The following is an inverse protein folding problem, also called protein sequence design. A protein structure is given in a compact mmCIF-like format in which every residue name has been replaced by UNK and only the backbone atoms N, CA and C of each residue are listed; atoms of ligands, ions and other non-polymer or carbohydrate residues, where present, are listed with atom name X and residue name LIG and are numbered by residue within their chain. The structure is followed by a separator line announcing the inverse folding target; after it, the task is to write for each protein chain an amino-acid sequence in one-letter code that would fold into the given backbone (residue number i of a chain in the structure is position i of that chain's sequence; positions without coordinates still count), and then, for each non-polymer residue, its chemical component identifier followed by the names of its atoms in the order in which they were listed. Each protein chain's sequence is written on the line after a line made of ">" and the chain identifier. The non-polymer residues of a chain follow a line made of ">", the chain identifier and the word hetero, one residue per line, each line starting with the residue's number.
data_IF_621433374271
#
_entry.id   IF_621433374271
#
_cell.length_a   1.000
_cell.length_b   1.000
_cell.length_c   1.000
_cell.angle_alpha   90.00
_cell.angle_beta   90.00
_cell.angle_gamma   90.00
#
_symmetry.space_group_name_H-M   'P 1'
#
loop_
_entity.id
_entity.type
_entity.pdbx_description
1 polymer ?
#
# COMPACT_ATOMS: atom_id res chain seq x y z
N UNK A 1 -7.50 -2.72 11.31
CA UNK A 1 -6.11 -2.45 11.28
C UNK A 1 -5.28 -3.82 11.18
N UNK A 2 -5.49 -4.82 11.93
CA UNK A 2 -5.10 -5.65 12.05
C UNK A 2 -5.30 -7.07 10.96
N UNK A 3 -6.65 -6.75 10.87
CA UNK A 3 -7.04 -7.85 9.83
C UNK A 3 -6.51 -7.34 8.11
N UNK A 4 -6.40 -5.64 8.32
CA UNK A 4 -5.76 -5.61 6.84
C UNK A 4 -4.25 -6.06 6.51
N UNK A 5 -3.68 -5.84 7.88
CA UNK A 5 -2.25 -5.94 7.75
C UNK A 5 -2.11 -7.88 7.26
N UNK A 6 -2.85 -8.39 8.36
CA UNK A 6 -3.18 -10.02 7.76
C UNK A 6 -3.37 -10.48 6.35
N UNK A 7 -4.23 -9.74 5.88
CA UNK A 7 -4.91 -9.94 4.74
C UNK A 7 -3.65 -9.42 3.32
N UNK A 8 -3.23 -8.59 3.69
CA UNK A 8 -2.25 -7.98 2.78
C UNK A 8 -0.78 -9.00 2.48
N UNK A 9 -0.52 -9.30 4.33
CA UNK A 9 0.34 -10.48 4.79
C UNK A 9 -0.27 -11.70 3.54
N UNK A 10 -1.24 -12.19 3.64
CA UNK A 10 -1.57 -13.89 2.97
C UNK A 10 -1.84 -13.58 1.38
N UNK A 11 -1.96 -12.29 1.04
CA UNK A 11 -1.75 -11.70 -0.20
C UNK A 11 -0.57 -11.56 -1.08
N UNK A 12 0.17 -11.13 -0.53
CA UNK A 12 1.73 -11.36 -0.77
C UNK A 12 2.42 -13.06 -0.97
N UNK A 13 1.87 -13.96 -0.15
CA UNK A 13 1.78 -15.42 -0.24
C UNK A 13 1.48 -15.89 -1.52
N UNK A 14 0.20 -15.66 -1.54
CA UNK A 14 -0.91 -15.78 -2.54
C UNK A 14 -0.01 -15.38 -3.92
N UNK A 15 0.51 -13.81 -3.70
CA UNK A 15 1.22 -13.88 -4.95
C UNK A 15 2.16 -14.81 -5.24
N UNK A 16 3.12 -14.40 -4.62
CA UNK A 16 3.77 -15.49 -4.52
C UNK A 16 3.82 -17.30 -5.56
N UNK A 17 2.75 -17.75 -4.58
CA UNK A 17 2.35 -19.15 -5.17
C UNK A 17 1.99 -18.98 -6.49
N UNK A 18 1.21 -17.89 -7.04
CA UNK A 18 0.51 -17.82 -8.43
C UNK A 18 1.82 -17.34 -9.00
N UNK A 19 2.66 -16.75 -8.55
CA UNK A 19 4.25 -16.82 -9.46
C UNK A 19 5.09 -17.40 -9.95
N UNK A 20 4.28 -19.04 -9.26
CA UNK A 20 5.33 -20.26 -9.99
C UNK A 20 4.95 -20.59 -11.69
N UNK A 21 3.72 -20.04 -12.32
CA UNK A 21 3.25 -20.38 -13.37
C UNK A 21 2.52 -18.89 -13.61
N UNK A 22 2.36 -17.45 -13.29
CA UNK A 22 1.92 -16.84 -13.72
C UNK A 22 2.81 -15.57 -13.74
N UNK A 23 2.82 -14.71 -15.41
CA UNK A 23 3.33 -13.59 -15.23
C UNK A 23 3.15 -12.93 -14.28
N UNK A 24 3.97 -11.86 -13.49
CA UNK A 24 3.71 -10.70 -12.61
C UNK A 24 2.41 -9.80 -13.70
N UNK A 25 2.06 -9.30 -14.84
CA UNK A 25 1.38 -8.99 -15.62
C UNK A 25 -0.34 -9.84 -15.39
N UNK A 26 -0.09 -10.75 -15.22
CA UNK A 26 -1.58 -11.59 -15.39
C UNK A 26 -1.84 -11.65 -13.72
N UNK A 27 -0.65 -11.95 -12.75
CA UNK A 27 -1.55 -11.72 -11.35
C UNK A 27 -2.11 -10.18 -11.44
N UNK A 28 -1.30 -9.61 -11.55
CA UNK A 28 -1.78 -7.82 -11.47
C UNK A 28 -3.05 -7.48 -11.79
N UNK A 29 -3.47 -8.56 -13.35
CA UNK A 29 -4.83 -8.47 -13.91
C UNK A 29 -5.93 -9.31 -13.07
N UNK A 30 -5.73 -10.45 -12.73
CA UNK A 30 -6.37 -11.22 -11.91
C UNK A 30 -6.97 -10.70 -10.50
N UNK A 31 -5.78 -10.04 -9.48
CA UNK A 31 -5.66 -9.14 -8.64
C UNK A 31 -7.23 -8.18 -8.90
N UNK A 32 -6.55 -7.17 -9.76
CA UNK A 32 -7.76 -6.05 -9.72
C UNK A 32 -8.94 -6.55 -10.31
N UNK A 33 -9.32 -7.67 -11.14
CA UNK A 33 -10.66 -7.81 -11.35
C UNK A 33 -11.14 -8.83 -10.32
N UNK A 34 -10.78 -9.74 -9.90
CA UNK A 34 -11.57 -10.12 -8.45
C UNK A 34 -11.17 -9.22 -7.14
N UNK A 35 -10.74 -8.39 -7.30
CA UNK A 35 -10.64 -7.21 -6.40
C UNK A 35 -12.27 -6.66 -6.53
N UNK A 36 -12.20 -5.97 -8.10
CA UNK A 36 -13.45 -4.87 -7.92
C UNK A 36 -14.50 -6.15 -7.61
N UNK A 37 -14.51 -7.72 -8.59
CA UNK A 37 -16.30 -8.16 -7.85
C UNK A 37 -16.23 -8.17 -6.58
N UNK A 38 -15.08 -8.42 -5.84
CA UNK A 38 -14.82 -8.63 -4.19
C UNK A 38 -15.50 -7.24 -3.86
N UNK A 39 -15.48 -5.96 -4.47
CA UNK A 39 -15.89 -4.47 -3.81
C UNK A 39 -16.71 -4.62 -4.00
N UNK A 40 -17.53 -4.92 -5.23
CA UNK A 40 -19.05 -4.57 -5.92
C UNK A 40 -20.14 -4.63 -4.80
N UNK A 41 -19.85 -5.93 -4.50
CA UNK A 41 -21.10 -6.06 -2.92
C UNK A 41 -21.15 -5.53 -1.94
N UNK A 42 -19.54 -4.87 -1.30
CA UNK A 42 -19.68 -3.68 -0.48
C UNK A 42 -19.97 -2.48 -0.78
N UNK A 43 -20.61 -1.85 -1.96
CA UNK A 43 -20.92 -0.70 -2.79
C UNK A 43 -21.95 -0.49 -2.89
N UNK A 44 -22.71 -1.77 -3.44
CA UNK A 44 -24.00 -1.81 -3.93
C UNK A 44 -25.17 -2.45 -2.70
N UNK A 45 -24.67 -3.33 -1.95
CA UNK A 45 -25.11 -3.78 -0.74
C UNK A 45 -25.87 -2.50 0.26
N UNK A 46 -25.54 -1.73 0.52
CA UNK A 46 -25.66 0.17 1.10
C UNK A 46 -26.40 0.74 -0.09
N UNK A 47 -26.48 0.83 -1.23
CA UNK A 47 -27.48 1.54 -2.09
C UNK A 47 -28.57 0.83 -2.07
N UNK A 48 -28.76 -0.52 -2.12
CA UNK A 48 -29.92 -1.61 -2.28
C UNK A 48 -30.40 -1.34 -1.27
N UNK A 49 -30.16 -0.75 -0.15
CA UNK A 49 -31.01 -0.12 0.73
C UNK A 49 -31.41 1.21 1.06
N UNK A 50 -31.51 1.57 -0.38
CA UNK A 50 -32.03 2.66 -0.67
C UNK A 50 -33.14 2.68 -0.85
N UNK A 51 -34.19 3.86 -1.17
CA UNK A 51 -35.23 3.77 -2.09
C UNK A 51 -35.09 4.09 -3.55
N UNK A 52 -34.08 4.57 -3.84
CA UNK A 52 -33.37 4.89 -5.09
C UNK A 52 -32.15 3.92 -5.36
N UNK A 53 -31.85 2.65 -5.39
CA UNK A 53 -30.15 2.31 -5.30
C UNK A 53 -29.37 3.08 -6.45
N UNK A 54 -30.07 3.18 -7.33
CA UNK A 54 -28.79 3.65 -8.99
C UNK A 54 -28.56 5.19 -8.56
N UNK A 55 -29.47 6.02 -7.95
CA UNK A 55 -29.22 7.38 -7.60
C UNK A 55 -27.68 7.68 -6.52
N UNK A 56 -28.40 6.28 -5.59
CA UNK A 56 -27.41 6.22 -4.27
C UNK A 56 -25.66 5.95 -4.71
N UNK A 57 -25.95 4.84 -5.45
CA UNK A 57 -24.50 4.24 -6.31
C UNK A 57 -23.91 5.57 -6.95
N UNK A 58 -24.58 6.09 -8.16
CA UNK A 58 -23.83 7.18 -8.37
C UNK A 58 -23.12 8.52 -7.84
N UNK A 59 -24.28 8.49 -6.57
CA UNK A 59 -23.20 9.28 -6.00
C UNK A 59 -22.16 8.81 -5.08
N UNK A 60 -22.42 8.07 -4.92
CA UNK A 60 -21.01 6.83 -4.35
C UNK A 60 -19.75 7.14 -4.92
N UNK A 61 -20.09 6.66 -6.49
CA UNK A 61 -19.13 7.03 -7.29
C UNK A 61 -18.75 8.21 -8.43
N UNK A 62 -19.20 8.81 -8.16
CA UNK A 62 -19.55 10.52 -8.89
C UNK A 62 -17.76 11.42 -8.59
N UNK A 63 -17.47 11.45 -9.49
CA UNK A 63 -15.86 12.38 -8.96
C UNK A 63 -15.82 13.47 -10.14
N UNK A 64 -14.95 14.83 -9.79
CA UNK A 64 -15.04 15.86 -10.85
C UNK A 64 -13.57 15.69 -11.21
N UNK A 65 -12.95 15.03 -10.39
CA UNK A 65 -11.14 14.38 -11.24
C UNK A 65 -10.54 13.39 -11.68
N UNK A 66 -11.64 13.14 -12.77
CA UNK A 66 -11.30 11.78 -13.42
C UNK A 66 -9.62 11.61 -13.86
N UNK A 67 -9.05 12.88 -14.59
CA UNK A 67 -8.11 13.48 -14.94
C UNK A 67 -6.66 12.67 -13.69
N UNK A 68 -7.00 13.38 -12.61
CA UNK A 68 -6.11 12.79 -11.77
C UNK A 68 -5.98 11.41 -11.31
N UNK A 69 -7.58 10.80 -11.36
CA UNK A 69 -7.04 9.24 -10.89
C UNK A 69 -6.44 8.79 -12.10
N UNK A 70 -6.37 8.87 -13.22
CA UNK A 70 -5.97 8.42 -14.65
C UNK A 70 -4.42 8.72 -14.20
N UNK A 71 -3.89 9.95 -14.24
CA UNK A 71 -2.57 9.93 -13.40
C UNK A 71 -2.22 9.08 -12.02
N UNK A 72 -3.15 9.30 -11.12
CA UNK A 72 -2.88 7.99 -10.10
C UNK A 72 -2.88 6.18 -10.58
N UNK A 73 -3.49 6.33 -11.58
CA UNK A 73 -3.78 5.12 -11.82
C UNK A 73 -2.41 3.98 -12.35
N UNK A 74 -2.12 5.43 -13.35
CA UNK A 74 -0.65 4.93 -13.93
C UNK A 74 0.43 4.70 -13.36
N UNK A 75 0.80 5.72 -12.17
CA UNK A 75 1.27 5.52 -10.89
C UNK A 75 1.86 4.59 -10.41
N UNK A 76 0.57 4.29 -10.00
CA UNK A 76 -0.26 2.58 -9.08
C UNK A 76 0.13 2.06 -9.67
N UNK A 77 -0.16 1.43 -11.19
CA UNK A 77 0.07 0.91 -11.62
C UNK A 77 1.60 0.40 -12.28
N UNK A 78 1.91 1.20 -12.17
CA UNK A 78 3.75 0.69 -12.17
C UNK A 78 4.17 0.27 -11.18
N UNK A 79 3.99 1.08 -9.55
CA UNK A 79 4.18 0.59 -8.19
C UNK A 79 3.59 -0.85 -8.13
N UNK A 80 2.40 -0.82 -8.49
CA UNK A 80 2.38 -2.76 -8.16
C UNK A 80 2.63 -3.37 -8.56
N UNK A 81 3.34 -3.20 -10.48
CA UNK A 81 3.53 -4.17 -10.94
C UNK A 81 5.44 -4.89 -10.49
N UNK A 82 6.02 -3.65 -10.13
CA UNK A 82 7.04 -3.48 -9.52
C UNK A 82 6.59 -4.52 -8.01
N UNK A 83 5.69 -4.11 -7.08
CA UNK A 83 5.94 -4.56 -5.89
C UNK A 83 5.95 -6.23 -6.32
N UNK A 84 4.34 -6.01 -7.03
CA UNK A 84 4.27 -8.15 -7.38
C UNK A 84 5.42 -8.76 -8.40
N UNK A 85 6.45 -8.29 -8.77
CA UNK A 85 7.85 -8.45 -9.22
C UNK A 85 8.49 -8.48 -8.15
N UNK A 86 8.84 -7.73 -7.47
CA UNK A 86 9.52 -7.65 -5.96
C UNK A 86 9.33 -8.74 -4.87
N UNK A 87 7.72 -9.53 -4.83
CA UNK A 87 7.56 -10.56 -4.24
C UNK A 87 7.54 -11.49 -4.89
N UNK A 88 7.16 -11.38 -6.62
CA UNK A 88 7.94 -12.99 -7.18
C UNK A 88 9.14 -13.51 -7.38
N UNK A 89 9.97 -12.68 -7.06
CA UNK A 89 11.25 -12.67 -7.45
C UNK A 89 12.62 -12.44 -6.24
N UNK A 90 12.31 -11.50 -5.06
CA UNK A 90 12.94 -11.51 -3.82
C UNK A 90 12.55 -12.49 -2.63
N UNK A 91 13.08 -13.23 -1.62
CA UNK A 91 12.95 -13.68 -0.27
C UNK A 91 11.70 -12.40 0.02
N UNK A 92 10.34 -13.51 0.15
CA UNK A 92 9.28 -12.60 0.86
C UNK A 92 9.70 -11.21 2.11
N UNK A 93 10.38 -11.85 2.92
CA UNK A 93 10.18 -10.90 3.86
C UNK A 93 11.16 -9.66 3.72
N UNK A 94 12.32 -10.08 2.79
CA UNK A 94 13.00 -8.71 2.01
C UNK A 94 12.20 -7.83 1.38
N UNK A 95 11.36 -8.29 0.48
CA UNK A 95 10.69 -8.08 -0.44
C UNK A 95 9.29 -6.67 0.59
N UNK A 96 8.94 -7.52 1.45
CA UNK A 96 8.07 -6.31 2.30
C UNK A 96 8.58 -5.72 3.05
N UNK A 97 9.90 -5.96 4.03
CA UNK A 97 10.94 -4.73 4.32
C UNK A 97 11.27 -3.97 3.71
N UNK A 98 12.03 -3.88 2.66
CA UNK A 98 11.66 -3.12 1.80
C UNK A 98 10.74 -2.18 1.31
N UNK A 99 8.98 -2.60 1.53
CA UNK A 99 8.38 -1.62 0.85
C UNK A 99 7.85 -1.02 2.36
N UNK A 100 8.25 -1.43 3.67
CA UNK A 100 8.26 -0.58 4.44
C UNK A 100 8.95 0.35 4.23
N UNK A 101 9.58 0.43 3.35
CA UNK A 101 10.68 2.59 3.54
C UNK A 101 9.74 3.48 2.60
N UNK A 102 8.02 3.04 2.38
CA UNK A 102 7.79 3.70 1.72
C UNK A 102 7.20 5.28 2.84
N UNK A 103 6.81 4.92 3.44
CA UNK A 103 6.93 6.30 4.46
C UNK A 103 8.11 7.11 4.54
N UNK A 104 9.37 6.50 4.47
CA UNK A 104 10.66 7.87 4.38
C UNK A 104 10.28 8.10 2.93
N UNK A 105 10.35 7.48 2.23
CA UNK A 105 9.65 8.02 0.78
C UNK A 105 8.09 9.37 0.79
N UNK A 106 7.34 8.91 1.84
CA UNK A 106 6.53 9.81 1.82
C UNK A 106 6.78 11.34 2.33
N UNK A 107 7.67 11.01 3.40
CA UNK A 107 8.06 12.32 3.63
C UNK A 107 8.92 13.33 2.60
N UNK A 108 9.89 12.42 1.99
CA UNK A 108 10.74 13.57 1.17
C UNK A 108 9.76 14.21 -0.28
N UNK A 109 8.34 12.84 -0.38
CA UNK A 109 7.53 13.38 -1.30
C UNK A 109 6.47 14.64 -0.80
N UNK A 110 6.20 14.59 0.33
CA UNK A 110 5.81 16.12 1.04
C UNK A 110 6.42 17.10 0.75
N UNK A 111 7.65 16.96 1.03
CA UNK A 111 8.54 18.34 1.20
C UNK A 111 8.01 18.50 -0.60
N UNK A 112 8.41 18.30 -1.43
CA UNK A 112 8.77 18.31 -3.05
C UNK A 112 7.31 18.28 -3.59
N UNK A 113 6.46 17.88 -3.40
CA UNK A 113 5.15 18.03 -4.44
C UNK A 113 4.22 18.90 -3.39
N UNK A 114 4.09 19.03 -1.99
CA UNK A 114 3.22 19.87 -1.13
C UNK A 114 3.83 21.20 -0.66
N UNK A 115 5.36 21.16 -0.96
CA UNK A 115 6.09 22.35 -0.10
C UNK A 115 5.79 22.36 1.68
N UNK A 116 5.90 21.03 2.32
CA UNK A 116 6.06 20.82 3.72
C UNK A 116 7.13 21.19 3.47
N UNK A 117 7.25 22.07 4.87
CA UNK A 117 8.33 22.26 5.63
C UNK A 117 8.64 21.33 6.80
N UNK A 118 9.81 20.53 6.55
CA UNK A 118 9.64 19.43 7.69
C UNK A 118 11.18 19.85 8.44
N UNK A 119 10.92 19.39 9.87
CA UNK A 119 12.27 20.12 10.37
C UNK A 119 12.96 19.21 10.78
N UNK A 120 14.27 19.49 11.07
CA UNK A 120 15.49 18.79 11.47
C UNK A 120 15.79 17.17 11.97
N UNK A 121 14.56 16.83 12.69
CA UNK A 121 14.60 15.78 13.59
C UNK A 121 13.45 14.74 12.33
N UNK A 122 13.03 15.57 12.15
CA UNK A 122 12.09 14.53 10.68
C UNK A 122 13.02 14.16 9.56
N UNK A 123 13.86 14.71 9.00
CA UNK A 123 14.83 14.81 8.01
C UNK A 123 16.32 13.63 8.99
N UNK A 124 16.70 14.02 10.40
CA UNK A 124 17.02 13.11 10.89
C UNK A 124 16.54 11.54 10.88
N UNK A 125 15.48 11.37 11.01
CA UNK A 125 14.76 9.71 11.34
C UNK A 125 14.85 8.99 9.54
N UNK A 126 13.92 10.04 8.82
CA UNK A 126 14.22 9.97 7.19
C UNK A 126 16.02 9.29 6.73
N UNK A 127 16.86 10.13 7.61
CA UNK A 127 18.31 9.79 7.36
C UNK A 127 18.91 8.22 7.97
N UNK A 128 17.84 7.99 9.24
CA UNK A 128 18.22 6.37 9.58
C UNK A 128 17.72 5.13 8.73
N UNK A 129 16.00 5.72 8.97
CA UNK A 129 15.61 5.08 7.55
C UNK A 129 15.96 4.73 6.59
N UNK A 130 16.74 5.78 6.02
CA UNK A 130 17.89 5.23 4.76
C UNK A 130 18.53 4.54 4.91
N UNK A 131 19.49 4.19 5.75
CA UNK A 131 20.38 3.65 6.27
C UNK A 131 19.95 2.16 6.61
N UNK A 132 18.67 2.25 7.17
CA UNK A 132 17.75 0.98 7.22
C UNK A 132 17.85 0.30 5.80
N UNK A 133 17.07 0.42 4.87
CA UNK A 133 17.08 -0.04 3.70
C UNK A 133 18.29 0.04 3.00
N UNK A 134 19.65 0.29 3.51
CA UNK A 134 21.09 0.66 2.67
C UNK A 134 21.47 -0.90 3.11
N UNK A 135 21.07 -1.12 4.57
CA UNK A 135 20.98 -2.28 5.38
C UNK A 135 20.48 -3.66 4.29
N UNK A 136 19.44 -3.54 3.72
CA UNK A 136 18.44 -4.69 3.38
C UNK A 136 19.44 -4.62 1.83
N UNK A 137 19.72 -3.24 1.36
CA UNK A 137 19.95 -3.88 -0.03
C UNK A 137 21.51 -3.91 -0.54
N UNK A 138 22.26 -4.03 0.44
CA UNK A 138 23.66 -4.02 0.33
C UNK A 138 23.99 -3.69 -0.45
N UNK A 139 24.28 -2.57 -1.17
CA UNK A 139 25.04 -1.83 -2.80
C UNK A 139 25.83 -2.42 -3.11
N UNK A 140 27.00 -2.45 -2.10
CA UNK A 140 28.35 -2.87 -2.04
C UNK A 140 28.66 -3.93 -1.94
N UNK A 141 27.98 -5.21 -1.90
CA UNK A 141 28.36 -6.49 -1.36
C UNK A 141 27.43 -7.21 -2.95
N UNK A 142 28.49 -8.45 -2.98
CA UNK A 142 28.24 -9.51 -3.81
C UNK A 142 26.75 -10.18 -3.67
N UNK A 143 26.09 -9.75 -2.96
CA UNK A 143 24.55 -10.35 -2.59
C UNK A 143 23.72 -8.82 -3.06
N UNK A 144 24.11 -8.20 -3.92
CA UNK A 144 23.35 -6.90 -4.03
C UNK A 144 22.62 -7.53 -5.89
N UNK A 145 21.19 -7.35 -5.48
CA UNK A 145 20.62 -7.71 -6.77
C UNK A 145 19.68 -6.13 -7.32
N UNK A 146 19.76 -6.66 -8.22
CA UNK A 146 18.74 -5.64 -9.38
C UNK A 146 17.46 -5.74 -8.51
N UNK A 147 16.93 -6.41 -8.33
CA UNK A 147 15.44 -6.83 -7.28
C UNK A 147 15.04 -6.09 -6.62
N UNK A 148 16.31 -5.66 -5.39
CA UNK A 148 16.10 -4.95 -4.19
C UNK A 148 16.05 -3.05 -4.55
N UNK A 149 16.79 -3.09 -5.85
CA UNK A 149 16.28 -1.61 -6.28
C UNK A 149 15.04 -0.78 -7.30
N UNK A 150 14.21 -2.80 -7.89
CA UNK A 150 12.97 -2.83 -8.00
C UNK A 150 12.25 -2.54 -6.79
N UNK A 151 11.97 -3.30 -5.72
CA UNK A 151 11.60 -3.37 -4.48
C UNK A 151 11.35 -1.37 -3.91
N UNK A 152 12.81 -0.27 -3.76
CA UNK A 152 12.54 0.45 -3.65
C UNK A 152 11.93 1.45 -4.46
N UNK A 153 12.18 1.36 -5.36
CA UNK A 153 11.07 1.71 -6.81
C UNK A 153 9.94 1.40 -6.55
N UNK A 154 9.04 0.21 -6.45
CA UNK A 154 7.92 0.15 -5.84
C UNK A 154 7.45 1.27 -4.62
N UNK A 155 8.45 1.26 -3.22
CA UNK A 155 8.12 1.78 -2.51
C UNK A 155 7.97 3.40 -3.25
N UNK A 156 8.92 4.15 -3.72
CA UNK A 156 8.83 5.58 -4.45
C UNK A 156 7.71 5.60 -4.28
N UNK A 157 7.00 4.56 -5.56
CA UNK A 157 5.48 5.03 -6.59
C UNK A 157 4.27 4.63 -5.39
N UNK A 158 4.62 3.63 -4.38
CA UNK A 158 4.40 3.76 -3.43
C UNK A 158 3.36 5.25 -2.56
N UNK A 159 4.82 5.44 -2.39
CA UNK A 159 4.74 7.08 -1.20
C UNK A 159 4.14 8.25 -2.71
N UNK A 160 4.32 8.01 -3.80
CA UNK A 160 3.67 9.50 -4.36
C UNK A 160 2.39 8.88 -5.03
N UNK A 161 1.81 7.73 -4.87
CA UNK A 161 0.10 7.58 -4.47
C UNK A 161 -0.13 7.46 -3.24
N UNK A 162 0.10 7.62 -2.07
CA UNK A 162 -0.43 7.80 -0.78
C UNK A 162 -0.24 9.20 -0.68
N UNK A 163 0.73 10.37 -1.43
CA UNK A 163 0.24 11.83 -1.69
C UNK A 163 -1.20 12.31 -2.43
N UNK A 164 -1.10 11.57 -3.65
CA UNK A 164 -2.16 11.84 -4.11
C UNK A 164 -3.51 11.36 -3.69
N UNK A 165 -3.53 9.78 -2.79
CA UNK A 165 -4.61 9.98 -2.35
C UNK A 165 -5.18 10.63 -0.98
N UNK A 166 -3.80 11.25 -0.25
CA UNK A 166 -4.35 12.60 0.61
C UNK A 166 -5.05 13.50 -0.06
N UNK A 167 -4.42 13.46 -1.50
CA UNK A 167 -5.25 15.09 -1.81
C UNK A 167 -6.58 14.34 -2.49
N UNK A 168 -6.83 13.61 -3.00
CA UNK A 168 -8.46 12.98 -3.20
C UNK A 168 -8.81 13.16 -2.40
N UNK A 169 -8.71 12.93 -1.07
CA UNK A 169 -9.26 12.26 -0.22
C UNK A 169 -9.95 13.69 0.26
N UNK A 170 -9.61 14.63 0.33
CA UNK A 170 -10.17 16.13 0.25
C UNK A 170 -11.62 16.45 -0.17
N UNK A 171 -11.95 15.67 -1.00
CA UNK A 171 -12.90 16.21 -2.04
C UNK A 171 -13.87 14.53 -2.04
N UNK A 172 -13.00 13.48 -2.13
CA UNK A 172 -13.78 12.38 -2.49
C UNK A 172 -13.41 10.98 -1.40
N UNK A 173 -14.99 10.42 -1.57
CA UNK A 173 -14.60 9.59 -0.56
C UNK A 173 -13.68 8.34 -0.87
N UNK A 174 -13.19 7.54 0.59
CA UNK A 174 -12.72 6.47 0.02
C UNK A 174 -13.13 5.39 -0.58
N UNK A 175 -14.64 5.14 -0.17
CA UNK A 175 -15.38 4.43 -1.28
C UNK A 175 -15.06 5.02 -3.41
N UNK A 176 -15.33 6.10 -3.23
CA UNK A 176 -15.10 6.32 -4.64
C UNK A 176 -13.93 6.31 -5.39
N UNK A 177 -12.60 6.80 -3.98
CA UNK A 177 -11.32 6.73 -4.38
C UNK A 177 -10.95 4.97 -4.87
N UNK A 178 -11.42 4.12 -4.01
CA UNK A 178 -11.11 2.35 -3.95
C UNK A 178 -11.76 2.14 -5.42
N UNK A 179 -13.23 2.57 -5.74
CA UNK A 179 -14.24 2.45 -7.21
C UNK A 179 -13.05 2.74 -7.96
N UNK A 180 -12.98 4.13 -8.17
CA UNK A 180 -11.89 4.49 -9.67
C UNK A 180 -10.40 4.02 -9.68
N UNK A 181 -9.89 3.28 -8.60
CA UNK A 181 -8.65 2.68 -8.47
C UNK A 181 -8.89 1.79 -9.19
N UNK A 182 -9.65 0.38 -8.75
CA UNK A 182 -9.82 -0.73 -9.65
C UNK A 182 -10.54 -0.80 -11.04
N UNK A 183 -11.50 0.24 -11.44
CA UNK A 183 -12.09 0.42 -12.60
C UNK A 183 -11.18 1.12 -13.36
N UNK A 184 -9.68 1.45 -13.26
CA UNK A 184 -8.96 1.73 -13.93
C UNK A 184 -8.18 0.63 -13.79
N UNK A 185 -7.42 0.14 -13.27
CA UNK A 185 -6.74 -0.38 -13.49
C UNK A 185 -7.28 -2.19 -13.87
N UNK A 186 -8.17 -2.43 -14.14
CA UNK A 186 -8.45 -3.16 -14.58
C UNK A 186 -8.52 -4.01 -16.16
N UNK A 187 -8.56 -2.72 -17.03
CA UNK A 187 -8.28 -2.74 -18.31
C UNK A 187 -7.49 -2.37 -18.68
N UNK A 188 -6.11 -1.43 -17.73
CA UNK A 188 -4.79 -1.17 -17.59
C UNK A 188 -3.70 -2.23 -17.53
N UNK A 189 -4.24 -3.46 -16.37
CA UNK A 189 -3.99 -4.60 -16.60
C UNK A 189 -4.07 -5.67 -17.75
N UNK A 190 -5.22 -5.57 -17.75
CA UNK A 190 -5.64 -6.35 -18.75
C UNK A 190 -4.75 -5.79 -20.00
N UNK A 191 -4.79 -4.67 -20.80
CA UNK A 191 -4.06 -4.05 -21.66
C UNK A 191 -3.01 -4.70 -21.59
N UNK A 192 -1.75 -4.59 -20.33
CA UNK A 192 -0.61 -5.08 -20.36
C UNK A 192 -0.75 -6.58 -20.33
N UNK A 193 -1.24 -7.53 -19.88
CA UNK A 193 -1.00 -8.49 -19.38
C UNK A 193 -1.70 -9.99 -20.63
N UNK A 194 -1.78 -9.06 -21.85
CA UNK A 194 -2.34 -9.44 -22.88
C UNK A 194 -1.42 -10.08 -23.90
N UNK A 195 -0.43 -9.15 -23.86
CA UNK A 195 0.81 -9.89 -24.65
C UNK A 195 1.66 -10.99 -24.46
N UNK A 196 1.30 -11.17 -22.95
CA UNK A 196 1.86 -12.85 -22.09
C UNK A 196 0.69 -13.75 -21.98
N UNK A 197 -0.45 -13.74 -22.70
CA UNK A 197 -1.28 -14.06 -21.62
C UNK A 197 -1.75 -15.84 -21.73
N UNK A 198 -1.35 -16.37 -20.41
CA UNK A 198 -1.74 -18.00 -20.61
C UNK A 198 -2.77 -17.75 -19.88
N UNK A 199 -3.69 -19.33 -19.92
CA UNK A 199 -4.53 -19.34 -19.24
C UNK A 199 -4.63 -19.86 -18.05
N UNK A 200 -4.73 -19.57 -16.69
CA UNK A 200 -4.69 -20.33 -15.45
C UNK A 200 -4.57 -21.90 -15.70
N UNK A 201 -4.18 -22.66 -14.87
CA UNK A 201 -4.46 -24.26 -14.66
C UNK A 201 -4.97 -24.54 -13.39
N UNK A 202 -5.32 -25.50 -12.95
CA UNK A 202 -6.00 -26.08 -11.78
C UNK A 202 -6.24 -25.06 -10.51
N UNK A 203 -4.87 -25.01 -9.77
CA UNK A 203 -4.84 -24.57 -8.57
C UNK A 203 -4.74 -23.09 -8.40
N UNK A 204 -3.69 -22.61 -9.57
CA UNK A 204 -3.78 -21.24 -9.80
C UNK A 204 -4.73 -20.46 -9.92
N UNK A 205 -5.87 -21.01 -10.03
CA UNK A 205 -7.18 -20.00 -10.19
C UNK A 205 -7.51 -19.68 -9.12
N UNK A 206 -7.53 -20.60 -7.67
CA UNK A 206 -7.42 -20.31 -6.25
C UNK A 206 -6.54 -19.35 -5.68
N UNK A 207 -4.60 -19.31 -6.00
CA UNK A 207 -4.57 -18.16 -6.06
C UNK A 207 -4.45 -16.91 -6.38
N UNK A 208 -5.32 -16.85 -7.64
CA UNK A 208 -5.34 -15.53 -8.33
C UNK A 208 -6.65 -15.28 -7.68
N UNK A 209 -7.74 -15.38 -7.27
CA UNK A 209 -9.05 -15.25 -6.74
C UNK A 209 -8.62 -14.46 -5.47
N UNK A 210 -7.99 -15.63 -4.37
CA UNK A 210 -7.15 -15.12 -3.11
C UNK A 210 -6.34 -14.08 -3.04
N UNK A 211 -5.83 -13.70 -3.79
CA UNK A 211 -4.64 -12.74 -4.08
C UNK A 211 -6.06 -11.05 -4.50
N UNK A 212 -7.07 -11.29 -5.42
CA UNK A 212 -8.03 -10.61 -5.39
C UNK A 212 -8.59 -10.08 -4.20
N UNK A 213 -9.62 -11.48 -3.43
CA UNK A 213 -10.38 -10.86 -2.32
C UNK A 213 -9.34 -10.42 -0.94
N UNK A 214 -7.87 -11.22 -0.55
CA UNK A 214 -7.19 -10.83 0.11
C UNK A 214 -7.17 -8.92 0.40
N UNK A 215 -6.21 -9.20 -0.97
CA UNK A 215 -6.23 -7.77 -1.34
C UNK A 215 -7.34 -6.47 -0.86
N UNK A 216 -8.56 -7.00 -1.44
CA UNK A 216 -9.64 -6.20 -1.07
C UNK A 216 -9.83 -5.64 0.03
N UNK A 217 -10.15 -7.33 0.76
CA UNK A 217 -9.92 -6.86 2.14
C UNK A 217 -9.12 -6.15 2.90
N UNK A 218 -7.92 -6.66 2.33
CA UNK A 218 -6.51 -5.47 3.31
C UNK A 218 -7.46 -3.99 3.12
N UNK A 219 -7.16 -3.62 1.53
CA UNK A 219 -7.48 -2.51 1.17
C UNK A 219 -8.79 -1.90 1.71
N UNK A 220 -9.88 -2.03 1.74
CA UNK A 220 -11.36 -1.60 2.84
C UNK A 220 -10.83 -1.44 4.27
N UNK A 221 -10.31 -2.56 4.66
CA UNK A 221 -9.88 -2.70 6.02
C UNK A 221 -8.54 -1.31 6.22
N UNK A 222 -8.09 -1.29 5.73
CA UNK A 222 -7.06 -0.29 6.04
C UNK A 222 -7.47 1.22 5.71
N UNK A 223 -8.08 1.56 4.50
CA UNK A 223 -9.30 2.65 4.26
C UNK A 223 -9.85 3.11 5.63
N UNK A 224 -10.68 2.47 5.93
CA UNK A 224 -11.17 2.02 7.37
C UNK A 224 -10.76 2.53 8.31
N UNK A 225 -9.70 1.63 8.62
CA UNK A 225 -8.39 1.96 9.85
C UNK A 225 -8.26 3.00 9.57
N UNK A 226 -7.67 4.14 8.76
CA UNK A 226 -7.14 5.58 8.40
C UNK A 226 -8.24 6.21 8.99
N UNK A 227 -9.87 6.46 9.12
CA UNK A 227 -10.48 7.25 9.03
C UNK A 227 -11.15 7.15 10.28
N UNK A 228 -10.67 5.80 11.30
CA UNK A 228 -10.99 5.54 12.34
C UNK A 228 -10.20 5.83 13.58
N UNK A 229 -8.75 6.03 12.84
CA UNK A 229 -7.51 5.74 14.10
C UNK A 229 -6.56 7.14 13.75
N UNK A 230 -6.02 7.52 14.59
CA UNK A 230 -4.03 8.17 13.89
C UNK A 230 -3.20 7.76 13.53
N UNK A 231 -3.11 7.85 12.51
CA UNK A 231 -1.69 6.94 11.23
C UNK A 231 -0.88 6.24 12.26
N UNK A 232 -0.30 6.99 13.29
CA UNK A 232 0.98 6.80 14.22
C UNK A 232 0.44 5.58 14.87
N UNK A 233 -0.49 5.55 15.42
CA UNK A 233 -1.25 4.49 16.24
C UNK A 233 -0.72 2.94 15.35
N UNK A 234 -1.26 3.42 14.29
CA UNK A 234 -1.48 2.14 13.42
C UNK A 234 -0.52 1.48 12.32
N UNK A 235 0.76 2.41 12.48
CA UNK A 235 2.15 2.53 11.80
C UNK A 235 2.67 1.14 12.23
N UNK A 236 2.98 0.65 13.58
CA UNK A 236 3.42 0.04 14.32
C UNK A 236 2.84 -1.52 14.01
N UNK A 237 1.31 -1.60 14.11
CA UNK A 237 0.65 -2.95 13.43
C UNK A 237 1.11 -3.45 12.21
N UNK A 238 1.15 -2.91 11.31
CA UNK A 238 1.68 -2.82 10.32
C UNK A 238 2.29 -3.86 10.11
N UNK A 239 3.78 -3.74 11.06
CA UNK A 239 4.39 -4.63 10.92
C UNK A 239 4.69 -6.33 11.20
N UNK A 240 3.30 -6.41 11.88
CA UNK A 240 2.52 -7.62 11.65
C UNK A 240 2.89 -8.31 10.72
N UNK A 241 2.50 -7.38 9.04
CA UNK A 241 2.73 -8.00 7.97
C UNK A 241 3.96 -8.93 7.82
N UNK A 242 4.87 -8.40 8.24
CA UNK A 242 6.35 -9.01 8.08
C UNK A 242 6.88 -10.05 8.56
N UNK A 243 6.08 -10.44 9.97
CA UNK A 243 6.22 -11.29 10.57
C UNK A 243 5.14 -12.35 10.21
N UNK A 244 3.78 -12.38 9.16
CA UNK A 244 3.26 -13.34 8.54
C UNK A 244 3.94 -13.96 7.65
N UNK A 245 4.61 -12.82 6.36
CA UNK A 245 5.36 -13.32 5.36
C UNK A 245 6.64 -13.87 5.95
N UNK A 246 7.63 -13.49 6.63
CA UNK A 246 8.62 -14.05 7.27
C UNK A 246 7.74 -15.99 7.59
N UNK A 247 7.05 -15.99 8.51
CA UNK A 247 6.49 -17.48 8.87
C UNK A 247 6.14 -18.31 7.64
N UNK A 248 5.19 -17.05 6.88
CA UNK A 248 5.07 -18.24 5.10
C UNK A 248 6.17 -18.44 4.51
N UNK A 249 7.30 -16.94 4.13
CA UNK A 249 8.43 -17.92 3.58
C UNK A 249 8.96 -18.74 4.33
N UNK A 250 9.39 -19.21 5.77
CA UNK A 250 10.04 -20.28 6.37
C UNK A 250 8.94 -21.40 5.72
N UNK A 251 7.79 -21.34 6.06
CA UNK A 251 7.13 -22.76 5.77
C UNK A 251 6.62 -23.35 4.67
N UNK A 252 6.13 -22.36 3.94
CA UNK A 252 5.97 -22.47 2.08
C UNK A 252 7.22 -22.83 1.19
N UNK A 253 7.72 -22.07 1.35
CA UNK A 253 9.21 -21.74 0.28
C UNK A 253 10.37 -22.00 0.61
N UNK A 254 10.46 -22.86 1.90
CA UNK A 254 12.13 -23.09 2.88
C UNK A 254 12.82 -21.79 2.81
N UNK A 255 12.41 -20.48 3.06
CA UNK A 255 13.23 -18.98 2.99
C UNK A 255 13.60 -18.95 4.35
N UNK A 256 14.91 -18.84 4.62
CA UNK A 256 15.53 -18.05 5.77
C UNK A 256 15.50 -16.71 5.75
N UNK A 257 15.50 -16.27 6.55
CA UNK A 257 15.43 -14.90 7.09
C UNK A 257 16.79 -14.50 7.26
N UNK A 258 17.38 -13.34 6.45
CA UNK A 258 18.60 -12.79 6.76
C UNK A 258 18.71 -12.36 7.18
N UNK A 259 20.04 -12.28 8.40
CA UNK A 259 20.24 -11.14 9.72
C UNK A 259 20.34 -9.54 9.05
N UNK A 260 20.79 -9.22 8.19
CA UNK A 260 21.09 -8.03 7.26
C UNK A 260 19.06 -7.50 7.35
N UNK A 261 18.69 -8.35 6.51
CA UNK A 261 17.31 -8.03 6.77
C UNK A 261 16.69 -7.68 7.69
N UNK A 262 16.74 -8.89 8.77
CA UNK A 262 16.23 -8.21 10.01
C UNK A 262 16.80 -6.57 11.15
N UNK A 263 18.13 -7.00 10.56
CA UNK A 263 18.69 -5.68 11.49
C UNK A 263 17.92 -4.50 10.12
N UNK A 264 17.87 -4.12 9.32
CA UNK A 264 17.39 -3.13 8.29
C UNK A 264 16.10 -3.07 8.27
N UNK A 265 15.62 -4.00 8.34
CA UNK A 265 13.71 -4.21 8.96
C UNK A 265 13.50 -3.29 10.36
N UNK A 266 14.81 -3.53 11.04
CA UNK A 266 14.53 -2.83 12.44
C UNK A 266 14.66 -1.39 12.63
N UNK A 267 15.71 -0.97 11.79
CA UNK A 267 15.63 0.40 11.51
C UNK A 267 14.75 1.21 11.02
N UNK A 268 14.24 0.50 9.85
CA UNK A 268 13.30 0.78 9.13
C UNK A 268 11.80 1.25 10.08
N UNK A 269 11.43 0.06 10.87
CA UNK A 269 10.70 0.18 11.47
C UNK A 269 10.80 1.22 12.74
N UNK A 270 11.95 1.29 13.32
CA UNK A 270 12.44 2.20 14.54
C UNK A 270 12.10 3.92 13.55
N UNK A 271 12.67 4.27 12.57
CA UNK A 271 12.42 5.27 11.84
C UNK A 271 11.20 5.81 11.40
N UNK A 272 10.26 4.90 11.15
CA UNK A 272 8.81 5.04 10.78
C UNK A 272 8.02 5.10 11.93
N UNK A 273 8.21 4.07 13.00
CA UNK A 273 7.26 4.44 14.39
C UNK A 273 8.21 5.88 14.84
N UNK A 274 8.57 6.39 14.86
CA UNK A 274 9.24 7.88 15.50
C UNK A 274 8.75 8.85 14.46
N UNK A 275 8.93 9.18 13.18
CA UNK A 275 8.16 9.55 12.25
C UNK A 275 7.02 9.79 12.44
N UNK A 276 5.73 8.85 12.58
CA UNK A 276 4.73 8.81 12.60
C UNK A 276 4.07 9.14 14.17
N UNK A 277 4.89 8.93 15.11
CA UNK A 277 5.12 9.64 16.31
C UNK A 277 4.78 10.99 16.89
N UNK A 278 5.81 11.21 16.23
CA UNK A 278 5.82 12.78 16.46
C UNK A 278 4.98 13.39 15.48
N UNK A 279 4.79 13.16 14.12
CA UNK A 279 3.45 13.41 13.72
C UNK A 279 1.93 13.90 14.16
N UNK A 280 1.61 12.98 14.97
CA UNK A 280 0.70 13.13 15.68
C UNK A 280 0.82 13.69 17.03
N UNK A 281 1.88 13.88 17.71
CA UNK A 281 2.30 14.62 18.84
C UNK A 281 2.18 16.02 18.24
N UNK A 282 2.28 16.40 17.22
CA UNK A 282 2.12 18.02 16.43
C UNK A 282 0.94 18.44 15.72
N UNK A 283 0.25 17.01 15.55
CA UNK A 283 -1.44 17.21 14.77
C UNK A 283 -2.05 17.61 16.58
N UNK A 284 -1.79 16.84 17.72
CA UNK A 284 -2.75 17.30 18.82
C UNK A 284 -2.24 18.42 19.31
N UNK A 285 -1.03 19.20 19.36
CA UNK A 285 -0.58 20.00 19.51
C UNK A 285 -1.74 21.26 19.22
N UNK A 286 -1.87 21.46 17.29
CA UNK A 286 -2.12 22.04 16.51
C UNK A 286 -3.78 22.11 17.09
N UNK A 287 -3.95 20.87 17.17
CA UNK A 287 -5.91 20.86 17.83
C UNK A 287 -6.35 21.69 18.74
N UNK A 288 -5.04 21.29 20.02
CA UNK A 288 -5.16 22.31 21.01
C UNK A 288 -4.97 23.62 20.94
N UNK A 289 -3.85 24.26 20.48
CA UNK A 289 -3.58 25.78 20.08
C UNK A 289 -5.30 26.25 19.29
N UNK A 290 -5.69 25.49 18.51
CA UNK A 290 -6.84 25.91 18.22
C UNK A 290 -8.29 25.66 18.91
N UNK A 291 -8.27 24.68 19.53
CA UNK A 291 -9.35 25.14 20.56
C UNK A 291 -9.05 26.28 21.47
N UNK A 292 -7.81 26.45 22.34
CA UNK A 292 -7.87 27.45 23.02
C UNK A 292 -7.74 29.29 22.10
N UNK A 293 -7.58 28.86 21.09
CA UNK A 293 -7.65 30.49 19.69
C UNK A 293 -9.50 30.61 19.94
N UNK A 294 -10.30 29.51 19.52
CA UNK A 294 -11.37 29.91 19.40
C UNK A 294 -11.87 29.95 21.07
N UNK A 295 -11.33 29.46 22.00
CA UNK A 295 -12.54 30.15 23.11
C UNK A 295 -11.62 31.65 23.84
N UNK A 296 -10.73 31.77 23.15
CA UNK A 296 -10.23 33.11 23.55
C UNK A 296 -11.19 34.62 22.68
N UNK A 297 -11.62 34.09 21.34
CA UNK A 297 -12.21 34.57 20.57
C UNK A 297 -13.87 34.81 20.96
N UNK A 298 -14.41 34.06 22.04
CA UNK A 298 -15.52 33.59 22.25
C UNK A 298 -16.59 33.40 21.54
N UNK A 299 -15.85 32.47 20.63
CA UNK A 299 -16.81 31.37 19.46
C UNK A 299 -17.49 29.82 20.61
#
# INVERSE_FOLDING_TARGET
>A
MLLSTIGFGLMAVTIRLASRSESTLEIAFFRNFFGLVALLPLLLGPALRTPDPRAAFRETVRTTRLSRYGVRALIGMVGMILGFWSIANLPLSQAIALAYSSPIFVTVAAVLMLGEIVRVRRWAAVAIGFIGMLVIVRPFSHTFTLGSLVAVAAAITSAIVAIQIKELSTTDSPDTIVFWTYMLWVPMSLAAAVFQWHWPQGITWLWLVLTGLLGTIGQVMWTRALKLGEVSALTPISFVQLVVVTIAGWLLFGEHVDRWTLIGAGIIFASTAYIAHREAVLARQKRSHAATDAMEAGL
#
